data_IF_500082667114
#
_entry.id   IF_500082667114
#
_cell.length_a   1.000
_cell.length_b   1.000
_cell.length_c   1.000
_cell.angle_alpha   90.00
_cell.angle_beta   90.00
_cell.angle_gamma   90.00
#
_symmetry.space_group_name_H-M   'P 1'
#
loop_
_entity.id
_entity.type
_entity.pdbx_description
1 polymer ?
#
# COMPACT_ATOMS: atom_id res chain seq x y z
N UNK A 1 -15.62 -1.75 -8.21
CA UNK A 1 -14.88 -3.36 -8.66
C UNK A 1 -14.79 -3.76 -7.23
N UNK A 2 -15.25 -5.55 -6.97
CA UNK A 2 -15.48 -6.00 -5.98
C UNK A 2 -14.84 -7.05 -5.85
N UNK A 3 -13.74 -7.01 -5.02
CA UNK A 3 -13.12 -8.57 -4.82
C UNK A 3 -12.86 -9.23 -3.67
N UNK A 4 -13.19 -10.11 -3.45
CA UNK A 4 -13.70 -11.41 -2.46
C UNK A 4 -12.13 -11.84 -1.53
N UNK A 5 -12.29 -12.11 -0.43
CA UNK A 5 -11.26 -12.76 0.72
C UNK A 5 -12.08 -14.08 1.06
N UNK A 6 -11.96 -15.18 0.77
CA UNK A 6 -12.45 -16.40 1.14
C UNK A 6 -12.67 -16.42 2.32
N UNK A 7 -13.27 -16.61 3.53
CA UNK A 7 -13.64 -16.83 4.47
C UNK A 7 -13.51 -18.51 4.56
N UNK A 8 -13.49 -19.23 5.13
CA UNK A 8 -13.12 -20.87 4.89
C UNK A 8 -14.99 -21.05 5.92
N UNK A 9 -15.90 -20.74 5.57
CA UNK A 9 -17.21 -21.54 5.84
C UNK A 9 -17.15 -23.05 5.41
N UNK A 10 -16.91 -23.96 6.17
CA UNK A 10 -17.14 -25.73 5.62
C UNK A 10 -18.54 -26.00 4.88
N UNK A 11 -18.74 -26.07 3.84
CA UNK A 11 -20.17 -26.20 3.47
C UNK A 11 -19.31 -27.33 1.99
N UNK A 12 -19.71 -28.95 2.33
CA UNK A 12 -19.30 -30.20 1.74
C UNK A 12 -20.23 -30.06 0.53
N UNK A 13 -19.94 -30.04 -1.37
CA UNK A 13 -19.82 -31.21 -1.60
C UNK A 13 -18.91 -30.49 -3.12
N UNK A 14 -18.02 -31.35 -3.41
CA UNK A 14 -17.89 -31.76 -5.10
C UNK A 14 -17.81 -31.25 -6.17
N UNK A 15 -16.74 -31.22 -6.91
CA UNK A 15 -15.95 -31.09 -7.96
C UNK A 15 -16.80 -30.26 -9.32
N UNK A 16 -16.31 -29.24 -9.84
CA UNK A 16 -16.01 -28.91 -10.75
C UNK A 16 -15.00 -27.79 -11.57
N UNK A 17 -13.84 -27.59 -11.36
CA UNK A 17 -12.83 -26.54 -12.02
C UNK A 17 -13.23 -25.65 -13.27
N UNK A 18 -13.08 -24.89 -13.32
CA UNK A 18 -12.93 -23.68 -14.10
C UNK A 18 -12.42 -21.82 -13.63
N UNK A 19 -12.01 -21.57 -14.43
CA UNK A 19 -10.83 -20.57 -14.16
C UNK A 19 -11.72 -19.20 -13.76
N UNK A 20 -11.23 -18.13 -12.50
CA UNK A 20 -12.32 -17.52 -11.89
C UNK A 20 -11.66 -16.20 -12.15
N UNK A 21 -12.56 -15.26 -12.53
CA UNK A 21 -12.07 -13.49 -12.74
C UNK A 21 -13.29 -12.68 -12.19
N UNK A 22 -12.51 -11.62 -11.39
CA UNK A 22 -13.10 -10.45 -11.26
C UNK A 22 -15.06 -9.67 -11.74
N UNK A 23 -14.94 -9.59 -10.10
CA UNK A 23 -16.71 -8.78 -10.12
C UNK A 23 -16.62 -7.39 -10.37
N UNK A 24 -17.27 -6.54 -11.53
CA UNK A 24 -17.73 -5.26 -11.36
C UNK A 24 -18.95 -5.12 -11.35
N UNK A 25 -19.46 -4.14 -11.38
CA UNK A 25 -20.70 -3.10 -11.17
C UNK A 25 -20.79 -1.74 -12.47
N UNK A 26 -21.45 -1.97 -13.27
CA UNK A 26 -21.47 -0.62 -13.90
C UNK A 26 -22.78 -0.06 -14.06
N UNK A 27 -22.79 1.21 -14.09
CA UNK A 27 -23.99 1.91 -14.36
C UNK A 27 -24.28 2.66 -15.39
N UNK A 28 -25.34 2.06 -16.00
CA UNK A 28 -25.98 2.61 -17.21
C UNK A 28 -26.76 4.03 -16.92
N UNK A 29 -26.15 5.11 -17.58
CA UNK A 29 -27.22 6.66 -18.00
C UNK A 29 -27.04 6.62 -19.14
N UNK A 30 -28.21 7.25 -19.52
CA UNK A 30 -28.77 7.30 -21.11
C UNK A 30 -27.99 7.15 -21.98
N UNK A 31 -27.45 6.81 -23.21
CA UNK A 31 -27.09 7.11 -24.43
C UNK A 31 -27.85 8.91 -24.81
N UNK A 32 -26.73 9.65 -25.81
CA UNK A 32 -27.48 10.81 -26.11
C UNK A 32 -28.05 10.08 -27.27
N UNK A 33 -29.49 10.18 -28.02
CA UNK A 33 -29.80 9.74 -29.38
C UNK A 33 -29.73 10.83 -30.10
N UNK A 34 -28.87 10.27 -31.03
CA UNK A 34 -28.51 10.83 -32.42
C UNK A 34 -30.57 11.41 -33.00
N UNK A 35 -30.70 12.51 -33.08
CA UNK A 35 -31.82 13.02 -33.12
C UNK A 35 -32.43 14.81 -33.50
N UNK A 36 -31.63 15.67 -32.89
CA UNK A 36 -31.86 16.58 -32.46
C UNK A 36 -31.09 17.43 -33.03
N UNK A 37 -30.57 17.24 -34.20
CA UNK A 37 -29.91 18.59 -34.93
C UNK A 37 -30.83 18.73 -36.52
N UNK A 38 -31.61 19.93 -36.60
CA UNK A 38 -31.90 20.69 -37.38
C UNK A 38 -33.03 21.91 -36.44
N UNK A 39 -32.60 23.36 -37.31
CA UNK A 39 -32.82 24.30 -37.09
C UNK A 39 -32.53 25.34 -35.66
N UNK A 40 -31.26 25.91 -36.04
CA UNK A 40 -31.37 27.75 -35.87
C UNK A 40 -30.05 27.97 -36.43
N UNK A 41 -30.34 28.41 -37.66
CA UNK A 41 -28.63 28.97 -38.25
C UNK A 41 -29.18 30.77 -38.12
N UNK A 42 -28.34 31.18 -37.66
CA UNK A 42 -28.39 32.77 -38.69
C UNK A 42 -27.06 33.55 -37.66
N UNK A 43 -26.15 34.32 -38.40
CA UNK A 43 -25.26 34.21 -38.59
C UNK A 43 -24.18 35.53 -37.92
N UNK A 44 -23.34 35.76 -37.39
CA UNK A 44 -22.50 36.93 -36.74
C UNK A 44 -21.20 36.39 -37.53
N UNK A 45 -20.86 37.27 -38.76
CA UNK A 45 -19.32 37.44 -39.69
C UNK A 45 -18.10 38.43 -38.62
N UNK A 46 -17.07 38.16 -38.44
CA UNK A 46 -16.20 39.06 -38.73
C UNK A 46 -15.06 38.33 -38.25
N UNK A 47 -14.20 37.89 -39.08
CA UNK A 47 -12.82 38.81 -39.78
C UNK A 47 -11.81 38.55 -38.45
N UNK A 48 -10.59 38.24 -39.08
CA UNK A 48 -9.60 38.18 -40.29
C UNK A 48 -8.28 37.33 -40.08
N UNK A 49 -7.84 36.98 -40.71
CA UNK A 49 -6.40 36.53 -41.31
C UNK A 49 -5.36 35.91 -40.74
N UNK A 50 -5.13 34.16 -41.32
CA UNK A 50 -4.25 34.32 -42.10
C UNK A 50 -2.91 33.95 -41.24
N UNK A 51 -2.59 32.63 -41.98
CA UNK A 51 -1.22 32.22 -42.57
C UNK A 51 -1.40 30.92 -42.48
N UNK A 52 -0.59 30.65 -43.91
CA UNK A 52 -0.21 29.60 -44.89
C UNK A 52 0.98 28.41 -44.12
N UNK A 53 1.04 27.41 -44.35
CA UNK A 53 1.69 26.56 -45.09
C UNK A 53 1.02 24.83 -45.03
N UNK A 54 0.64 24.59 -46.57
CA UNK A 54 0.46 23.63 -46.77
C UNK A 54 1.76 22.74 -46.88
N UNK A 55 1.54 21.12 -46.98
CA UNK A 55 2.65 20.12 -47.25
C UNK A 55 1.19 18.97 -47.44
N UNK A 56 0.65 18.68 -48.95
CA UNK A 56 0.36 17.57 -48.75
C UNK A 56 0.90 16.18 -48.87
N UNK A 57 0.88 15.02 -48.07
CA UNK A 57 1.41 14.12 -48.31
C UNK A 57 0.40 12.70 -47.83
N UNK A 58 -0.20 11.68 -48.50
CA UNK A 58 -0.76 10.85 -48.29
C UNK A 58 -0.60 10.11 -47.20
N UNK A 59 -1.12 9.99 -45.91
CA UNK A 59 -1.18 8.55 -45.50
C UNK A 59 -2.63 8.16 -44.42
N UNK A 60 -2.58 7.07 -45.18
CA UNK A 60 -4.49 6.43 -45.05
C UNK A 60 -4.17 6.16 -43.50
N UNK A 61 -4.45 6.74 -42.47
CA UNK A 61 -4.72 6.87 -41.03
C UNK A 61 -5.51 5.60 -40.87
N UNK A 62 -4.84 4.68 -40.25
CA UNK A 62 -5.81 3.44 -39.74
C UNK A 62 -6.04 4.05 -38.34
N UNK A 63 -7.22 4.61 -37.93
CA UNK A 63 -7.94 4.40 -36.62
C UNK A 63 -7.64 3.30 -35.56
N UNK A 64 -6.80 3.01 -35.38
CA UNK A 64 -6.65 1.66 -34.46
C UNK A 64 -7.27 2.23 -32.92
N UNK A 65 -8.70 2.17 -33.16
CA UNK A 65 -9.28 2.23 -31.63
C UNK A 65 -8.55 1.32 -30.52
N UNK A 66 -7.63 1.79 -29.69
CA UNK A 66 -7.56 1.57 -28.53
C UNK A 66 -8.84 1.01 -27.47
N UNK A 67 -9.97 0.36 -27.78
CA UNK A 67 -10.84 0.18 -27.03
C UNK A 67 -10.57 -1.20 -26.72
N UNK A 68 -9.39 -1.87 -26.67
CA UNK A 68 -9.86 -3.59 -26.45
C UNK A 68 -9.01 -4.18 -25.58
N UNK A 69 -8.76 -2.80 -24.43
CA UNK A 69 -8.08 -3.66 -23.18
C UNK A 69 -9.31 -3.77 -22.16
N UNK A 70 -10.68 -3.73 -22.39
CA UNK A 70 -11.90 -4.54 -21.43
C UNK A 70 -12.59 -5.22 -22.26
N UNK A 71 -12.07 -6.17 -23.46
CA UNK A 71 -13.01 -7.14 -24.00
C UNK A 71 -12.22 -8.24 -23.61
N UNK A 72 -12.76 -8.72 -22.53
CA UNK A 72 -12.73 -10.20 -21.67
C UNK A 72 -14.18 -10.91 -22.09
N UNK A 73 -14.48 -11.61 -22.68
CA UNK A 73 -15.99 -12.55 -23.61
C UNK A 73 -16.43 -11.75 -22.01
N UNK A 74 -17.47 -10.44 -22.39
CA UNK A 74 -18.82 -10.54 -21.98
C UNK A 74 -19.82 -11.25 -23.08
N UNK A 75 -20.40 -12.24 -22.62
CA UNK A 75 -22.07 -12.42 -22.95
C UNK A 75 -22.33 -11.68 -22.43
N UNK A 76 -22.90 -10.90 -22.90
CA UNK A 76 -23.96 -10.05 -22.90
C UNK A 76 -25.68 -10.42 -23.76
N UNK A 77 -26.76 -11.15 -22.41
CA UNK A 77 -27.43 -10.90 -23.22
C UNK A 77 -28.39 -10.44 -23.96
N UNK A 78 -28.45 -9.31 -24.89
CA UNK A 78 -29.30 -8.66 -24.94
C UNK A 78 -30.81 -9.36 -25.69
N UNK A 79 -31.99 -8.62 -24.19
CA UNK A 79 -33.26 -9.33 -24.75
C UNK A 79 -33.70 -8.39 -25.23
N UNK A 80 -33.78 -8.41 -26.86
CA UNK A 80 -34.77 -8.01 -27.57
C UNK A 80 -36.09 -9.63 -27.38
N UNK A 81 -37.18 -9.30 -26.73
CA UNK A 81 -37.90 -10.03 -27.33
C UNK A 81 -38.28 -11.58 -26.32
N UNK A 82 -38.98 -11.45 -25.26
CA UNK A 82 -39.49 -12.76 -24.56
C UNK A 82 -38.38 -13.23 -23.26
N UNK A 83 -38.55 -13.00 -22.34
CA UNK A 83 -38.15 -13.40 -21.23
C UNK A 83 -36.92 -13.00 -20.27
N UNK A 84 -37.06 -11.69 -20.49
CA UNK A 84 -36.93 -10.86 -18.88
C UNK A 84 -37.14 -10.85 -17.69
N UNK A 85 -36.64 -11.58 -16.86
CA UNK A 85 -37.04 -11.46 -15.11
C UNK A 85 -37.02 -10.86 -14.74
N UNK A 86 -37.46 -9.78 -14.83
CA UNK A 86 -37.56 -8.17 -13.71
C UNK A 86 -37.45 -8.92 -12.30
N UNK A 87 -36.58 -8.80 -11.88
CA UNK A 87 -37.03 -8.75 -10.51
C UNK A 87 -37.15 -7.85 -9.48
N UNK A 88 -38.19 -7.80 -9.74
CA UNK A 88 -39.36 -7.47 -8.25
C UNK A 88 -38.95 -7.80 -6.89
N UNK A 89 -38.47 -6.87 -6.57
CA UNK A 89 -38.37 -6.64 -4.58
C UNK A 89 -37.86 -8.08 -4.44
N UNK A 90 -36.97 -7.98 -4.20
CA UNK A 90 -36.07 -9.55 -3.87
C UNK A 90 -36.35 -8.82 -2.00
N UNK A 91 -36.93 -9.38 -1.22
CA UNK A 91 -36.95 -8.71 0.45
C UNK A 91 -36.32 -9.76 1.33
N UNK A 92 -35.40 -10.47 0.16
CA UNK A 92 -34.30 -11.65 1.29
C UNK A 92 -33.22 -11.23 1.05
N UNK A 93 -32.65 -10.55 1.98
CA UNK A 93 -31.17 -10.01 2.18
C UNK A 93 -30.00 -11.43 1.71
N UNK A 94 -30.35 -12.25 2.62
CA UNK A 94 -29.91 -14.16 1.86
C UNK A 94 -29.47 -14.26 0.20
N UNK A 95 -30.80 -14.26 -0.63
CA UNK A 95 -30.59 -14.39 -1.74
C UNK A 95 -30.27 -13.27 -2.90
N UNK A 96 -30.70 -11.98 -2.40
CA UNK A 96 -29.90 -10.79 -2.79
C UNK A 96 -27.47 -11.07 -2.46
N UNK A 97 -27.54 -11.68 -1.47
CA UNK A 97 -25.87 -12.01 -0.97
C UNK A 97 -25.57 -12.87 -1.98
N UNK A 98 -26.65 -14.33 -2.25
CA UNK A 98 -26.01 -15.62 -3.35
C UNK A 98 -26.09 -15.32 -4.57
N UNK A 99 -26.70 -14.12 -5.07
CA UNK A 99 -26.96 -13.60 -6.05
C UNK A 99 -25.70 -12.43 -6.77
N UNK A 100 -25.12 -12.11 -5.62
CA UNK A 100 -24.29 -10.88 -5.59
C UNK A 100 -23.27 -11.64 -5.79
N UNK A 101 -22.63 -13.20 -4.51
CA UNK A 101 -21.81 -14.23 -4.90
C UNK A 101 -21.61 -14.50 -6.28
N UNK A 102 -22.04 -15.07 -6.96
CA UNK A 102 -22.11 -15.95 -8.18
C UNK A 102 -21.68 -14.98 -9.86
N UNK A 103 -21.79 -13.89 -9.75
CA UNK A 103 -22.50 -12.62 -11.10
C UNK A 103 -21.49 -12.18 -10.49
N UNK A 104 -20.37 -11.60 -12.20
CA UNK A 104 -19.27 -10.75 -12.75
C UNK A 104 -19.64 -9.54 -13.08
N UNK A 105 -20.98 -9.49 -13.22
CA UNK A 105 -21.49 -7.96 -13.57
C UNK A 105 -23.14 -7.95 -13.17
N UNK A 106 -23.76 -7.29 -12.87
CA UNK A 106 -25.23 -6.93 -12.09
C UNK A 106 -25.30 -5.40 -12.32
N UNK A 107 -26.24 -5.22 -13.26
CA UNK A 107 -26.95 -4.11 -13.22
C UNK A 107 -28.18 -3.64 -12.42
N UNK A 108 -28.60 -2.59 -12.27
CA UNK A 108 -30.12 -2.59 -11.92
C UNK A 108 -30.33 -1.06 -11.97
N UNK A 109 -31.95 -1.24 -12.03
CA UNK A 109 -32.64 0.32 -12.01
C UNK A 109 -32.94 0.12 -10.45
N UNK A 110 -32.18 1.25 -10.01
CA UNK A 110 -32.76 1.80 -8.74
C UNK A 110 -32.53 3.28 -8.37
N UNK A 111 -33.19 3.60 -7.21
CA UNK A 111 -32.96 4.82 -6.63
C UNK A 111 -32.03 4.69 -5.61
N UNK A 112 -31.31 6.12 -5.31
CA UNK A 112 -29.76 5.85 -4.66
C UNK A 112 -29.68 5.47 -3.67
N UNK A 113 -30.78 5.71 -2.36
CA UNK A 113 -31.09 5.24 -1.14
C UNK A 113 -31.22 3.69 -0.98
N UNK A 114 -31.71 3.12 -2.23
CA UNK A 114 -31.85 1.39 -2.25
C UNK A 114 -30.31 0.56 -2.74
N UNK A 115 -29.83 1.49 -3.27
CA UNK A 115 -28.30 1.12 -3.42
C UNK A 115 -26.75 1.57 -2.40
N UNK A 116 -26.80 2.03 -1.57
CA UNK A 116 -26.53 2.32 0.10
C UNK A 116 -27.07 0.94 0.75
N UNK A 117 -28.26 0.97 0.82
CA UNK A 117 -28.75 -0.14 2.39
C UNK A 117 -28.06 -1.30 1.56
N UNK A 118 -27.89 -1.81 0.21
CA UNK A 118 -27.34 -2.95 -0.74
C UNK A 118 -25.86 -3.20 -0.13
N UNK A 119 -24.87 -1.85 -0.56
CA UNK A 119 -23.91 -1.97 -0.15
C UNK A 119 -23.53 -2.18 1.56
N UNK A 120 -24.04 -1.67 2.36
CA UNK A 120 -24.30 -2.30 4.09
C UNK A 120 -24.33 -3.56 3.72
N UNK A 121 -25.87 -4.20 3.11
CA UNK A 121 -25.80 -5.48 3.56
C UNK A 121 -24.57 -6.77 3.12
N UNK A 122 -23.99 -6.05 2.03
CA UNK A 122 -22.46 -6.76 1.64
C UNK A 122 -21.42 -6.71 2.06
N UNK A 123 -21.53 -5.64 2.95
CA UNK A 123 -20.70 -5.09 3.88
C UNK A 123 -20.07 -5.72 5.18
N UNK A 124 -21.79 -5.75 5.82
CA UNK A 124 -21.89 -5.94 7.27
C UNK A 124 -22.15 -7.70 7.61
N UNK A 125 -22.33 -8.57 6.69
CA UNK A 125 -23.37 -9.88 6.64
C UNK A 125 -22.55 -10.44 5.68
N UNK A 126 -22.08 -10.32 4.94
CA UNK A 126 -21.19 -11.45 4.43
C UNK A 126 -19.83 -12.13 3.36
N UNK A 127 -19.15 -10.66 3.54
CA UNK A 127 -18.09 -10.82 2.50
C UNK A 127 -16.87 -10.51 3.14
N UNK A 128 -16.92 -8.80 4.26
CA UNK A 128 -15.96 -7.80 4.54
C UNK A 128 -15.13 -7.59 3.24
N UNK A 129 -15.80 -6.97 2.41
CA UNK A 129 -15.40 -6.58 0.90
C UNK A 129 -14.54 -5.15 0.94
N UNK A 130 -14.02 -4.33 0.41
CA UNK A 130 -13.59 -3.24 0.17
C UNK A 130 -14.61 -2.40 -1.29
N UNK A 131 -15.27 -1.64 -0.76
CA UNK A 131 -16.13 -1.25 -1.95
C UNK A 131 -16.03 0.48 -2.24
N UNK A 132 -15.43 0.59 -3.85
CA UNK A 132 -15.32 1.90 -4.41
C UNK A 132 -16.79 2.26 -4.91
N UNK A 133 -17.37 3.27 -4.56
CA UNK A 133 -18.10 3.91 -5.00
C UNK A 133 -18.04 4.89 -6.06
N UNK A 134 -18.85 5.17 -7.23
CA UNK A 134 -17.90 5.94 -8.33
C UNK A 134 -19.46 6.56 -8.65
N UNK A 135 -19.10 8.11 -8.98
CA UNK A 135 -20.43 8.85 -9.20
C UNK A 135 -19.76 10.37 -9.93
N UNK A 136 -20.86 10.70 -10.72
CA UNK A 136 -20.81 12.34 -11.22
C UNK A 136 -21.75 13.38 -10.51
N UNK A 137 -23.22 12.94 -10.13
CA UNK A 137 -23.98 13.45 -10.03
C UNK A 137 -23.90 13.65 -8.39
N UNK A 138 -25.19 14.47 -8.06
CA UNK A 138 -25.75 14.65 -6.74
C UNK A 138 -26.86 13.39 -6.70
N UNK A 139 -27.08 12.61 -7.18
CA UNK A 139 -27.56 11.65 -7.28
C UNK A 139 -27.07 10.78 -6.39
N UNK A 140 -25.29 10.50 -6.77
CA UNK A 140 -24.90 9.56 -6.31
C UNK A 140 -23.86 9.56 -4.79
N UNK A 141 -24.54 10.46 -4.61
CA UNK A 141 -23.98 11.10 -3.06
C UNK A 141 -23.57 10.24 -1.85
N UNK A 142 -25.02 10.09 -1.49
CA UNK A 142 -25.26 8.94 -1.30
C UNK A 142 -24.42 7.36 -0.85
N UNK A 143 -24.47 6.98 -2.14
CA UNK A 143 -24.06 5.84 -2.39
C UNK A 143 -22.24 6.02 -2.66
N UNK A 144 -21.72 7.24 -2.87
CA UNK A 144 -20.36 7.57 -2.34
C UNK A 144 -19.82 7.46 -1.05
N UNK A 145 -20.54 8.42 -0.25
CA UNK A 145 -20.54 8.30 0.91
C UNK A 145 -20.56 7.21 2.12
N UNK A 146 -21.45 5.93 0.81
CA UNK A 146 -21.58 4.87 1.98
C UNK A 146 -20.17 3.94 1.44
N UNK A 147 -19.55 4.41 0.57
CA UNK A 147 -18.27 3.61 -0.13
C UNK A 147 -17.39 3.42 1.37
N UNK A 148 -16.59 2.24 0.83
CA UNK A 148 -15.05 2.52 1.89
C UNK A 148 -14.34 3.48 1.50
N UNK A 149 -14.54 3.98 -0.11
CA UNK A 149 -13.62 4.84 -0.62
C UNK A 149 -14.87 5.38 -1.82
N UNK A 150 -15.18 6.74 -1.75
CA UNK A 150 -15.54 7.55 -2.60
C UNK A 150 -15.04 7.96 -4.05
N UNK A 151 -14.78 8.01 -4.98
CA UNK A 151 -14.57 8.96 -5.99
C UNK A 151 -15.56 9.49 -6.67
N UNK A 152 -15.49 10.74 -7.18
CA UNK A 152 -16.28 11.59 -7.46
C UNK A 152 -15.58 12.25 -8.91
N UNK A 153 -16.75 12.40 -9.62
CA UNK A 153 -15.86 12.39 -11.58
C UNK A 153 -16.35 14.15 -11.20
N UNK A 154 -15.64 14.98 -11.78
CA UNK A 154 -16.05 16.30 -12.24
C UNK A 154 -17.14 16.14 -13.48
N UNK A 155 -18.18 16.85 -12.88
CA UNK A 155 -19.82 16.76 -14.15
C UNK A 155 -19.36 18.03 -14.26
N UNK A 156 -20.64 17.86 -15.53
CA UNK A 156 -20.32 19.78 -16.86
C UNK A 156 -21.27 20.57 -15.88
N UNK A 157 -22.41 19.93 -15.00
CA UNK A 157 -23.34 20.39 -14.88
C UNK A 157 -23.60 20.61 -12.82
N UNK A 158 -22.59 20.09 -12.67
CA UNK A 158 -22.19 20.36 -11.23
C UNK A 158 -21.40 19.58 -10.42
N UNK A 159 -20.91 19.77 -9.74
CA UNK A 159 -19.66 19.12 -8.15
C UNK A 159 -19.89 18.42 -7.64
N UNK A 160 -20.85 18.33 -7.51
CA UNK A 160 -21.84 17.85 -6.01
C UNK A 160 -20.86 16.55 -5.34
N UNK A 161 -20.90 14.95 -6.76
CA UNK A 161 -20.12 14.20 -6.31
C UNK A 161 -18.83 14.09 -6.10
N UNK A 162 -18.06 15.11 -6.96
CA UNK A 162 -16.49 15.77 -6.60
C UNK A 162 -16.26 16.28 -4.85
N UNK A 163 -17.21 16.88 -4.71
CA UNK A 163 -16.66 17.65 -3.27
C UNK A 163 -17.65 16.80 -2.01
N UNK A 164 -18.29 15.41 -2.38
CA UNK A 164 -18.38 14.67 -1.51
C UNK A 164 -18.24 13.45 -1.17
N UNK A 165 -16.97 13.02 -2.25
CA UNK A 165 -16.17 11.90 -2.05
C UNK A 165 -14.74 12.15 -2.01
N UNK A 166 -14.07 11.07 -1.78
CA UNK A 166 -12.76 10.85 -1.13
C UNK A 166 -11.93 11.26 -2.16
N UNK A 167 -11.73 10.97 -3.46
CA UNK A 167 -10.93 11.57 -4.31
C UNK A 167 -12.03 12.19 -5.50
N UNK A 168 -11.08 13.52 -6.16
CA UNK A 168 -12.32 13.94 -6.90
C UNK A 168 -10.93 13.44 -8.78
N UNK A 169 -11.88 13.03 -9.87
CA UNK A 169 -11.51 13.20 -10.91
C UNK A 169 -11.97 13.32 -12.03
N UNK A 170 -11.29 13.83 -12.89
CA UNK A 170 -12.05 14.58 -13.93
C UNK A 170 -12.85 14.08 -15.28
N UNK A 171 -12.05 12.48 -15.08
CA UNK A 171 -12.85 11.60 -16.45
C UNK A 171 -12.65 10.29 -15.70
N UNK A 172 -13.14 9.27 -16.09
CA UNK A 172 -13.83 7.81 -15.57
C UNK A 172 -11.96 7.07 -15.83
N UNK A 173 -11.28 7.32 -16.96
CA UNK A 173 -9.80 6.87 -17.45
C UNK A 173 -9.23 6.89 -16.27
N UNK A 174 -9.43 8.01 -15.48
CA UNK A 174 -7.98 8.30 -14.24
C UNK A 174 -8.28 6.91 -12.91
N UNK A 175 -9.29 6.35 -13.05
CA UNK A 175 -9.46 5.29 -11.89
C UNK A 175 -9.01 4.60 -11.92
N UNK A 176 -8.59 3.80 -13.21
CA UNK A 176 -7.36 2.54 -13.40
C UNK A 176 -5.78 3.22 -12.76
N UNK A 177 -5.45 4.33 -12.99
CA UNK A 177 -4.01 4.76 -12.68
C UNK A 177 -4.28 5.00 -11.22
N UNK A 178 -5.52 5.28 -10.37
CA UNK A 178 -5.48 5.75 -9.17
C UNK A 178 -5.61 4.43 -8.68
N UNK A 179 -5.99 3.13 -8.90
CA UNK A 179 -6.25 1.85 -7.99
C UNK A 179 -4.31 1.14 -8.40
N UNK A 180 -4.81 0.66 -9.37
CA UNK A 180 -3.23 0.26 -9.97
C UNK A 180 -2.01 0.50 -9.38
N UNK A 181 -1.98 2.26 -9.48
CA UNK A 181 -0.71 2.39 -9.26
C UNK A 181 -0.92 3.02 -8.20
N UNK A 182 -1.16 4.51 -7.68
CA UNK A 182 -2.23 5.21 -6.11
C UNK A 182 -2.04 4.62 -5.25
N UNK A 183 -3.05 3.63 -5.19
CA UNK A 183 -3.81 2.21 -4.64
C UNK A 183 -2.60 1.73 -4.53
N UNK A 184 -2.25 0.93 -5.48
CA UNK A 184 -0.89 0.13 -4.92
C UNK A 184 0.43 0.66 -3.77
N UNK A 185 0.91 1.49 -4.47
CA UNK A 185 1.82 2.53 -3.38
C UNK A 185 1.19 2.87 -2.17
N UNK A 186 0.24 3.45 -1.84
CA UNK A 186 -0.75 4.09 -0.65
C UNK A 186 -0.18 2.30 0.39
N UNK A 187 -0.87 1.34 0.01
CA UNK A 187 -0.98 -0.27 0.46
C UNK A 187 0.32 -0.22 1.09
N UNK A 188 1.21 -0.74 -0.21
CA UNK A 188 2.61 -1.15 -0.26
C UNK A 188 3.71 -0.71 0.83
N UNK A 189 3.70 0.73 0.92
CA UNK A 189 4.23 1.98 1.72
C UNK A 189 4.03 1.65 2.90
N UNK A 190 2.49 1.97 3.10
CA UNK A 190 1.99 2.08 4.61
C UNK A 190 2.18 0.61 5.41
N UNK A 191 2.06 -0.55 4.76
CA UNK A 191 2.45 -2.06 5.29
C UNK A 191 4.16 -1.97 5.95
N UNK A 192 4.83 -1.71 5.01
CA UNK A 192 6.28 -1.69 5.33
C UNK A 192 6.70 -0.86 6.18
N UNK A 193 6.09 0.61 6.48
CA UNK A 193 6.11 1.60 7.27
C UNK A 193 5.51 1.10 8.76
N UNK A 194 4.26 0.35 8.58
CA UNK A 194 4.12 -0.16 9.66
C UNK A 194 4.60 -0.74 10.01
N UNK A 195 5.20 -2.02 9.47
CA UNK A 195 6.03 -3.08 10.26
C UNK A 195 7.68 -2.89 10.67
N UNK A 196 7.95 -1.63 10.15
CA UNK A 196 9.78 -0.94 10.90
C UNK A 196 9.14 -0.39 12.00
N UNK A 197 7.24 0.55 12.29
CA UNK A 197 7.27 0.81 13.20
C UNK A 197 7.30 -0.16 14.55
N UNK A 198 6.86 -1.32 14.36
CA UNK A 198 6.35 -2.42 15.36
C UNK A 198 7.86 -2.94 15.57
N UNK A 199 8.49 -3.26 14.47
CA UNK A 199 9.75 -3.65 14.65
C UNK A 199 10.56 -3.36 15.93
N UNK A 200 10.62 -1.38 15.23
CA UNK A 200 11.82 -1.10 15.91
C UNK A 200 11.37 -0.34 17.52
N UNK A 201 9.77 -0.33 17.84
CA UNK A 201 9.45 -0.65 19.40
C UNK A 201 9.70 -2.08 20.28
N UNK A 202 9.42 -2.82 19.05
CA UNK A 202 9.68 -4.30 19.72
C UNK A 202 11.51 -4.78 20.28
N UNK A 203 12.27 -4.15 19.54
CA UNK A 203 14.14 -4.57 19.87
C UNK A 203 14.24 -4.15 21.04
N UNK A 204 13.80 -2.76 20.76
CA UNK A 204 14.22 -1.71 22.50
C UNK A 204 13.46 -2.89 23.46
N UNK A 205 11.96 -2.82 23.64
CA UNK A 205 11.87 -3.75 24.46
C UNK A 205 12.32 -5.36 25.21
N UNK A 206 12.91 -5.78 24.15
CA UNK A 206 13.74 -7.15 24.16
C UNK A 206 15.47 -6.70 24.51
N UNK A 207 15.72 -5.99 24.48
CA UNK A 207 16.93 -5.61 24.41
C UNK A 207 17.22 -5.47 26.37
N UNK A 208 15.99 -4.45 26.29
CA UNK A 208 15.67 -4.31 28.01
C UNK A 208 15.55 -5.31 28.58
N UNK A 209 14.67 -6.45 27.95
CA UNK A 209 14.00 -7.55 28.60
C UNK A 209 14.97 -8.51 28.79
N UNK A 210 16.03 -8.70 27.66
CA UNK A 210 17.15 -9.49 27.91
C UNK A 210 18.27 -8.96 29.09
N UNK A 211 18.58 -7.58 28.80
CA UNK A 211 18.96 -7.16 30.19
C UNK A 211 18.77 -7.39 31.29
N UNK A 212 17.14 -7.15 31.92
CA UNK A 212 16.57 -7.07 32.81
C UNK A 212 16.70 -8.97 33.32
N UNK A 213 16.64 -9.88 32.45
CA UNK A 213 16.84 -11.37 32.64
C UNK A 213 18.52 -11.74 33.02
N UNK A 214 18.88 -10.88 32.37
CA UNK A 214 20.52 -11.15 32.96
C UNK A 214 21.31 -10.84 34.02
N UNK A 215 20.61 -9.29 34.53
CA UNK A 215 20.62 -8.79 35.99
C UNK A 215 19.78 -8.83 37.07
N UNK A 216 19.16 -10.51 37.11
CA UNK A 216 18.61 -10.97 38.10
C UNK A 216 17.18 -10.25 38.54
N UNK A 217 16.47 -10.00 37.29
CA UNK A 217 15.41 -9.38 36.90
C UNK A 217 15.10 -7.73 37.53
N UNK A 218 15.95 -7.02 37.26
CA UNK A 218 16.57 -5.79 38.04
C UNK A 218 15.54 -4.70 37.03
N UNK A 219 15.09 -3.60 37.71
CA UNK A 219 14.12 -2.89 37.31
C UNK A 219 14.75 -1.92 36.64
N UNK A 220 16.19 -1.95 36.09
CA UNK A 220 17.22 -0.88 35.56
C UNK A 220 16.65 -0.22 34.19
N UNK A 221 16.32 0.88 33.92
CA UNK A 221 16.15 0.81 32.35
C UNK A 221 17.61 1.31 31.74
N UNK A 222 17.79 0.32 30.81
CA UNK A 222 19.36 0.42 30.19
C UNK A 222 19.45 1.77 29.75
N UNK A 223 17.81 2.04 28.47
CA UNK A 223 18.20 3.40 27.63
C UNK A 223 17.62 4.69 28.71
N UNK A 224 18.16 5.40 29.28
CA UNK A 224 16.98 6.55 29.84
C UNK A 224 17.73 8.06 29.70
N UNK A 225 16.72 9.14 29.31
CA UNK A 225 16.66 10.34 29.21
C UNK A 225 16.75 10.60 27.58
N UNK A 226 17.58 10.94 27.59
CA UNK A 226 17.71 12.02 26.06
C UNK A 226 18.51 10.67 24.86
N UNK A 227 18.61 9.84 25.39
CA UNK A 227 18.85 8.13 24.69
C UNK A 227 17.69 7.87 23.86
N UNK A 228 16.88 7.39 24.69
CA UNK A 228 15.56 7.16 24.62
C UNK A 228 14.37 8.40 23.52
N UNK A 229 14.55 9.40 24.12
CA UNK A 229 13.71 10.60 23.61
C UNK A 229 14.66 11.10 21.73
N UNK A 230 15.97 10.23 21.71
CA UNK A 230 16.42 10.71 20.69
C UNK A 230 16.12 9.48 19.92
N UNK A 231 16.74 8.16 20.08
CA UNK A 231 16.09 7.41 19.37
C UNK A 231 14.23 7.38 19.19
N UNK A 232 13.63 8.12 19.81
CA UNK A 232 12.26 7.93 19.48
C UNK A 232 11.71 8.91 18.57
N UNK A 233 12.56 9.97 18.58
CA UNK A 233 12.18 10.86 17.62
C UNK A 233 12.87 11.53 16.15
N UNK A 234 14.33 11.26 16.73
CA UNK A 234 15.37 11.98 15.51
C UNK A 234 16.08 11.01 14.73
N UNK A 235 16.83 9.85 16.03
CA UNK A 235 17.82 8.96 14.96
C UNK A 235 17.45 8.21 14.16
N UNK A 236 16.63 7.52 13.99
CA UNK A 236 15.72 7.08 13.05
C UNK A 236 14.64 6.99 12.22
N UNK A 237 13.43 8.05 12.56
CA UNK A 237 12.67 8.19 12.05
C UNK A 237 12.94 9.10 10.76
N UNK A 238 13.95 9.72 10.17
CA UNK A 238 13.74 10.24 8.81
C UNK A 238 13.57 8.73 8.29
N UNK A 239 14.83 8.14 8.02
CA UNK A 239 14.94 6.94 7.26
C UNK A 239 13.41 6.27 7.00
N UNK A 240 13.10 5.88 8.26
CA UNK A 240 11.74 4.87 8.30
C UNK A 240 10.44 5.74 7.29
N UNK A 241 10.37 7.26 7.89
CA UNK A 241 9.41 7.81 6.89
C UNK A 241 9.86 7.90 5.56
N UNK A 242 11.14 7.84 5.11
CA UNK A 242 11.32 8.07 3.54
C UNK A 242 11.36 7.13 2.61
N UNK A 243 10.63 6.14 3.39
CA UNK A 243 10.12 4.72 2.99
C UNK A 243 8.74 4.82 2.20
N UNK A 244 8.25 6.42 2.19
CA UNK A 244 6.81 6.41 1.48
C UNK A 244 7.53 6.82 0.19
N UNK A 245 8.56 7.44 0.21
CA UNK A 245 8.96 7.16 -1.62
C UNK A 245 9.50 6.36 -2.03
N UNK A 246 9.46 5.05 -1.43
CA UNK A 246 10.24 3.73 -1.83
C UNK A 246 8.62 2.99 -3.60
N UNK A 247 9.25 2.58 -3.99
CA UNK A 247 8.53 2.26 -5.16
C UNK A 247 8.84 0.81 -5.82
N UNK A 248 7.81 -0.18 -5.93
CA UNK A 248 8.34 -1.43 -5.98
C UNK A 248 8.40 -1.52 -7.99
N UNK A 249 7.23 -1.20 -8.29
CA UNK A 249 6.94 -1.06 -9.69
C UNK A 249 6.62 0.11 -10.04
N UNK A 250 7.13 0.41 -11.60
CA UNK A 250 7.04 1.71 -12.38
C UNK A 250 5.59 2.14 -12.63
N UNK A 251 4.93 3.43 -12.89
CA UNK A 251 3.50 3.72 -13.09
C UNK A 251 3.40 3.11 -14.36
N UNK A 252 4.68 2.97 -15.46
CA UNK A 252 4.02 1.80 -16.62
C UNK A 252 4.02 0.85 -16.66
N UNK A 253 4.74 -0.29 -16.04
CA UNK A 253 4.64 -1.49 -15.52
C UNK A 253 2.72 -1.87 -15.19
N UNK A 254 2.86 -1.06 -13.57
CA UNK A 254 1.20 -1.10 -12.91
C UNK A 254 0.39 -1.13 -14.37
N UNK A 255 0.55 -0.33 -15.02
CA UNK A 255 -0.89 -0.22 -16.19
C UNK A 255 -0.82 -1.40 -17.43
N UNK A 256 0.36 -1.64 -17.71
CA UNK A 256 0.63 -2.67 -18.40
C UNK A 256 0.38 -4.74 -18.05
N UNK A 257 0.46 -4.19 -16.35
CA UNK A 257 0.54 -5.94 -16.28
C UNK A 257 -0.78 -5.46 -14.46
N UNK A 258 -2.13 -4.84 -14.90
CA UNK A 258 -2.77 -5.01 -14.11
C UNK A 258 -3.07 -6.71 -12.89
N UNK A 259 -2.62 -7.49 -13.40
CA UNK A 259 -2.66 -8.80 -12.67
C UNK A 259 -1.87 -8.32 -11.51
N UNK A 260 -1.04 -7.67 -11.49
CA UNK A 260 0.11 -7.62 -10.15
C UNK A 260 -0.73 -6.67 -9.23
N UNK A 261 -1.95 -5.91 -9.08
CA UNK A 261 -2.80 -5.67 -8.28
C UNK A 261 -3.65 -6.94 -7.39
N UNK A 262 -3.78 -7.71 -8.14
CA UNK A 262 -4.52 -9.21 -7.68
C UNK A 262 -3.42 -9.23 -6.74
N UNK A 263 -2.24 -9.19 -6.20
CA UNK A 263 -1.31 -9.80 -5.54
C UNK A 263 -1.45 -9.33 -3.92
N UNK A 264 -2.38 -7.72 -3.95
CA UNK A 264 -2.74 -7.36 -2.85
C UNK A 264 -4.04 -7.77 -2.49
N UNK A 265 -4.93 -8.32 -2.94
CA UNK A 265 -6.25 -8.70 -2.55
C UNK A 265 -6.65 -9.75 -1.61
N UNK A 266 -4.76 -10.57 -1.17
CA UNK A 266 -4.63 -11.68 -1.24
C UNK A 266 -4.16 -11.15 0.26
N UNK A 267 -4.17 -9.74 0.90
CA UNK A 267 -3.70 -9.52 2.29
C UNK A 267 -2.89 -9.57 2.76
N UNK A 268 -1.81 -10.21 2.13
CA UNK A 268 -0.32 -10.59 2.70
C UNK A 268 0.94 -9.62 3.16
N UNK A 269 0.30 -8.50 2.60
CA UNK A 269 1.56 -7.47 3.66
C UNK A 269 1.06 -7.61 4.92
N UNK A 270 0.11 -7.08 5.32
CA UNK A 270 -0.15 -7.23 7.09
C UNK A 270 -1.36 -8.23 7.52
N UNK A 271 -0.65 -9.28 7.76
CA UNK A 271 -0.95 -10.37 8.42
C UNK A 271 -0.40 -10.87 9.91
N UNK A 272 -1.35 -11.54 10.50
CA UNK A 272 -0.80 -11.93 11.90
C UNK A 272 0.96 -12.83 11.53
N UNK A 273 0.71 -13.59 10.30
CA UNK A 273 1.98 -14.36 9.86
C UNK A 273 3.16 -13.70 9.85
N UNK A 274 3.01 -12.25 9.18
CA UNK A 274 4.49 -11.11 8.99
C UNK A 274 4.20 -10.58 10.37
N UNK A 275 3.75 -10.40 11.12
CA UNK A 275 3.35 -9.86 12.14
C UNK A 275 4.79 -10.79 13.41
N UNK A 276 4.10 -12.20 13.79
CA UNK A 276 5.04 -12.68 14.34
C UNK A 276 6.83 -13.15 13.79
N UNK A 277 6.73 -12.89 11.90
CA UNK A 277 7.96 -13.07 11.49
C UNK A 277 8.60 -11.71 11.47
N UNK A 278 8.21 -10.49 11.86
CA UNK A 278 8.56 -9.36 12.72
C UNK A 278 9.29 -9.50 13.87
N UNK A 279 8.39 -10.13 14.94
CA UNK A 279 8.51 -10.36 16.23
C UNK A 279 9.84 -11.38 16.76
N UNK A 280 10.05 -12.21 15.64
CA UNK A 280 10.77 -13.17 15.64
C UNK A 280 12.37 -12.58 15.32
N UNK A 281 12.37 -11.77 14.11
CA UNK A 281 13.38 -10.84 13.94
C UNK A 281 13.71 -9.66 14.87
N UNK A 282 12.65 -9.20 15.64
CA UNK A 282 13.01 -8.44 16.49
C UNK A 282 13.77 -9.07 17.66
N UNK A 283 13.40 -10.56 18.03
CA UNK A 283 13.51 -10.92 19.04
C UNK A 283 15.60 -11.08 19.03
N UNK A 284 15.59 -11.69 17.67
CA UNK A 284 17.00 -12.33 17.05
C UNK A 284 17.55 -11.07 17.75
N UNK A 285 17.54 -9.60 17.10
CA UNK A 285 18.28 -8.68 16.81
C UNK A 285 18.06 -8.05 18.29
N UNK A 286 17.36 -7.95 18.82
CA UNK A 286 18.02 -7.24 19.86
C UNK A 286 18.34 -8.33 21.05
N UNK A 287 17.92 -9.71 21.08
CA UNK A 287 18.74 -10.59 21.96
C UNK A 287 20.51 -10.33 21.13
N UNK A 288 20.75 -10.75 20.27
CA UNK A 288 22.02 -10.55 19.69
C UNK A 288 22.84 -9.13 20.26
N UNK A 289 22.24 -8.10 20.18
CA UNK A 289 22.64 -6.96 20.50
C UNK A 289 22.98 -6.88 22.12
N UNK A 290 22.00 -7.20 22.88
CA UNK A 290 22.41 -7.17 24.04
C UNK A 290 23.32 -7.94 25.01
N UNK A 291 23.40 -9.31 24.46
CA UNK A 291 24.05 -10.28 24.43
C UNK A 291 25.51 -10.32 24.43
N UNK A 292 25.80 -9.74 22.77
CA UNK A 292 26.81 -9.46 22.04
C UNK A 292 27.43 -8.40 23.24
N UNK A 293 26.88 -7.25 23.26
CA UNK A 293 27.51 -5.55 24.45
C UNK A 293 27.86 -6.56 25.60
N UNK A 294 27.33 -7.75 26.17
CA UNK A 294 27.65 -7.94 27.67
C UNK A 294 29.20 -9.18 27.02
N UNK A 295 29.05 -10.04 25.81
CA UNK A 295 29.93 -11.10 26.05
C UNK A 295 31.35 -10.08 25.16
N UNK A 296 31.34 -9.18 24.04
CA UNK A 296 32.59 -8.33 23.88
C UNK A 296 32.82 -7.67 24.98
N UNK A 297 32.12 -7.40 26.14
CA UNK A 297 32.75 -6.09 26.62
C UNK A 297 32.69 -6.29 28.43
N UNK A 298 32.50 -8.04 29.12
CA UNK A 298 32.23 -8.31 30.07
C UNK A 298 33.19 -8.05 31.15
N UNK A 299 34.08 -7.12 31.06
CA UNK A 299 34.62 -6.31 32.45
C UNK A 299 34.34 -4.90 32.26
N UNK A 300 33.66 -4.19 31.50
CA UNK A 300 33.69 -2.57 31.39
C UNK A 300 33.06 -2.00 32.09
N UNK A 301 32.66 -0.63 32.38
CA UNK A 301 31.98 0.56 32.80
C UNK A 301 30.05 -0.11 32.46
N UNK A 302 28.92 -0.12 33.11
CA UNK A 302 27.87 0.02 32.59
C UNK A 302 27.56 0.84 31.50
N UNK A 303 28.41 2.38 31.57
CA UNK A 303 28.45 2.86 30.20
C UNK A 303 28.71 2.54 28.79
N UNK A 304 29.59 1.79 28.79
CA UNK A 304 30.11 1.17 27.75
C UNK A 304 28.94 -0.13 27.18
N UNK A 305 28.73 -0.65 27.68
CA UNK A 305 27.56 -1.39 27.22
C UNK A 305 26.25 -0.13 26.76
N UNK A 306 26.14 0.22 27.55
CA UNK A 306 24.99 1.32 26.86
C UNK A 306 25.46 2.29 25.57
N UNK A 307 26.75 2.20 25.16
CA UNK A 307 27.21 2.95 24.33
C UNK A 307 27.04 2.06 23.55
N UNK A 308 28.32 0.59 23.50
CA UNK A 308 27.82 -0.67 22.29
C UNK A 308 26.74 -1.00 22.01
N UNK A 309 26.01 -0.97 22.89
CA UNK A 309 24.30 -1.76 22.37
C UNK A 309 23.50 -0.83 21.87
N UNK A 310 23.87 0.69 22.50
CA UNK A 310 22.84 1.77 21.49
C UNK A 310 23.01 1.97 20.39
N UNK A 311 24.39 2.09 20.18
CA UNK A 311 25.59 2.17 18.78
C UNK A 311 24.83 0.82 17.94
N UNK A 312 25.10 -0.43 18.21
CA UNK A 312 24.47 -0.97 17.52
C UNK A 312 22.81 -1.66 16.96
N UNK A 313 22.57 -0.78 17.70
CA UNK A 313 21.13 -0.79 17.43
C UNK A 313 20.64 0.19 16.38
N UNK A 314 20.89 1.56 16.89
CA UNK A 314 21.22 2.59 15.63
C UNK A 314 21.57 1.91 14.05
N UNK A 315 22.83 1.82 14.47
CA UNK A 315 23.31 0.86 13.08
C UNK A 315 22.25 -0.01 12.65
N UNK A 316 22.00 -0.89 13.39
CA UNK A 316 20.93 -1.98 12.85
C UNK A 316 19.93 -1.54 12.20
N UNK A 317 19.20 -0.88 12.42
CA UNK A 317 17.57 -0.14 11.94
C UNK A 317 18.27 0.72 10.63
N UNK A 318 19.38 0.86 10.75
CA UNK A 318 19.74 2.65 9.54
C UNK A 318 20.02 1.12 8.49
N UNK A 319 20.61 -0.15 8.60
CA UNK A 319 21.05 -0.80 7.88
C UNK A 319 19.77 -1.49 7.58
N UNK A 320 18.67 -2.33 8.60
CA UNK A 320 17.52 -3.02 8.15
C UNK A 320 17.06 -1.92 6.92
N UNK A 321 16.84 -0.64 7.41
CA UNK A 321 15.71 0.06 6.16
C UNK A 321 16.43 0.37 4.80
N UNK A 322 17.76 0.63 4.97
CA UNK A 322 18.86 0.63 3.63
C UNK A 322 18.41 -0.69 2.84
N UNK A 323 18.20 -2.05 3.23
CA UNK A 323 18.74 -3.41 2.68
C UNK A 323 16.88 -3.48 2.55
N UNK A 324 16.36 -3.02 2.95
CA UNK A 324 14.68 -2.44 2.38
C UNK A 324 14.34 -2.24 1.70
N UNK A 325 14.54 -0.95 0.94
CA UNK A 325 14.16 -0.15 -0.11
C UNK A 325 15.01 -0.98 -1.54
N UNK A 326 13.46 -0.54 -2.25
CA UNK A 326 13.81 -1.17 -3.71
C UNK A 326 14.51 -0.50 -4.41
N UNK A 327 13.63 0.87 -4.75
CA UNK A 327 14.54 1.64 -5.67
C UNK A 327 15.12 2.93 -4.78
N UNK A 328 16.37 3.54 -4.58
CA UNK A 328 16.86 4.20 -4.41
C UNK A 328 16.31 5.67 -4.85
N UNK A 329 16.22 6.12 -3.78
CA UNK A 329 15.56 7.64 -4.24
C UNK A 329 16.73 8.92 -3.61
N UNK A 330 17.22 9.80 -4.02
CA UNK A 330 18.24 10.87 -3.22
C UNK A 330 17.85 11.17 -2.33
N UNK A 331 16.28 11.53 -1.65
CA UNK A 331 16.10 12.20 -0.23
C UNK A 331 16.14 10.57 0.88
N UNK A 332 15.97 9.53 0.39
CA UNK A 332 16.51 8.28 1.47
C UNK A 332 17.87 8.21 1.82
N UNK A 333 18.51 8.50 0.87
CA UNK A 333 20.06 8.67 0.66
C UNK A 333 20.08 9.59 1.78
N UNK A 334 19.43 11.25 1.38
CA UNK A 334 19.95 12.04 2.31
C UNK A 334 19.43 11.70 3.97
N UNK A 335 18.59 11.04 3.88
CA UNK A 335 17.55 10.86 5.41
C UNK A 335 18.57 9.58 6.17
N UNK A 336 18.65 8.79 5.53
CA UNK A 336 20.06 7.93 6.34
C UNK A 336 21.48 8.47 6.69
N UNK A 337 22.05 9.46 5.61
CA UNK A 337 23.29 10.29 6.05
C UNK A 337 22.81 11.29 7.13
N UNK A 338 21.94 11.55 7.18
CA UNK A 338 21.48 12.79 7.88
C UNK A 338 21.29 12.00 9.51
N UNK A 339 19.84 11.31 9.42
CA UNK A 339 20.05 10.15 10.37
C UNK A 339 21.34 10.02 11.47
N UNK A 340 22.64 9.63 10.74
CA UNK A 340 23.49 9.14 10.98
C UNK A 340 24.59 9.95 11.54
N UNK A 341 24.30 10.84 11.05
CA UNK A 341 25.56 12.47 11.20
C UNK A 341 24.68 13.03 12.52
N UNK A 342 23.35 12.87 12.59
CA UNK A 342 23.02 13.27 13.95
C UNK A 342 23.21 12.54 14.94
N UNK A 343 23.14 11.35 14.80
CA UNK A 343 23.68 10.64 15.96
C UNK A 343 25.13 10.54 16.18
N UNK A 344 25.85 10.63 15.65
CA UNK A 344 27.29 10.79 15.69
C UNK A 344 27.36 11.89 16.75
N UNK A 345 26.87 12.94 16.02
CA UNK A 345 27.07 14.40 16.75
C UNK A 345 26.97 14.49 18.00
N UNK A 346 25.64 13.59 18.36
CA UNK A 346 24.54 13.30 19.73
C UNK A 346 25.77 12.62 20.52
N UNK A 347 26.67 11.36 20.28
CA UNK A 347 27.67 11.17 20.98
C UNK A 347 28.50 11.64 21.24
N UNK A 348 29.48 13.21 20.37
CA UNK A 348 30.20 14.06 21.17
C UNK A 348 29.29 15.42 21.88
N UNK A 349 28.10 15.69 21.70
CA UNK A 349 27.29 16.22 22.91
C UNK A 349 27.00 15.62 23.88
N UNK A 350 26.72 14.61 24.33
CA UNK A 350 25.97 14.38 25.47
C UNK A 350 26.94 13.33 26.02
N UNK A 351 28.03 14.06 26.43
CA UNK A 351 29.22 13.48 26.75
C UNK A 351 28.94 12.53 28.70
N UNK A 352 27.93 13.18 29.09
CA UNK A 352 27.26 12.30 30.08
C UNK A 352 26.97 10.49 29.86
N UNK A 353 26.32 10.67 28.75
CA UNK A 353 25.98 9.33 28.17
C UNK A 353 27.21 8.39 27.79
N UNK A 354 28.11 9.47 27.07
CA UNK A 354 28.84 8.70 25.93
C UNK A 354 30.58 8.88 26.05
N UNK A 355 31.14 8.13 27.03
CA UNK A 355 32.57 8.28 27.13
C UNK A 355 33.60 8.38 25.30
N UNK A 356 33.66 10.01 25.53
CA UNK A 356 34.32 10.13 24.16
C UNK A 356 35.89 9.63 24.11
N UNK A 357 36.36 9.25 24.87
CA UNK A 357 38.02 8.79 24.92
C UNK A 357 37.67 7.06 24.39
N UNK A 358 36.64 6.25 25.00
CA UNK A 358 36.00 4.96 24.34
C UNK A 358 35.26 5.27 23.16
N UNK A 359 34.53 6.07 22.82
CA UNK A 359 33.75 6.54 21.41
C UNK A 359 34.91 6.40 20.28
N UNK A 360 36.12 6.87 20.51
CA UNK A 360 37.00 7.47 19.73
C UNK A 360 37.93 5.98 19.15
N UNK A 361 37.80 4.96 20.57
CA UNK A 361 38.50 3.24 19.76
C UNK A 361 38.39 2.82 18.82
N UNK A 362 39.69 2.38 18.68
CA UNK A 362 39.32 1.12 17.66
C UNK A 362 38.49 0.04 18.14
N UNK A 363 38.74 0.13 20.08
CA UNK A 363 37.65 -1.05 20.26
C UNK A 363 36.20 -1.05 20.58
N UNK A 364 35.76 0.14 20.46
CA UNK A 364 34.36 0.50 20.25
C UNK A 364 33.79 -0.06 18.75
N UNK A 365 34.88 0.70 18.37
CA UNK A 365 34.22 0.86 16.83
C UNK A 365 34.31 -0.82 15.97
N UNK A 366 35.32 -1.85 16.36
CA UNK A 366 35.18 -3.56 15.89
C UNK A 366 34.04 -4.21 16.64
N UNK A 367 34.05 -4.20 17.67
CA UNK A 367 32.80 -4.27 19.04
C UNK A 367 31.77 -3.74 18.36
N UNK A 368 31.41 -3.01 18.21
CA UNK A 368 29.89 -2.30 17.48
C UNK A 368 29.61 -2.54 16.32
N UNK A 369 30.79 -2.62 15.40
CA UNK A 369 31.16 -3.24 13.85
C UNK A 369 30.11 -4.34 13.66
N UNK A 370 30.95 -5.58 14.87
CA UNK A 370 30.28 -7.43 14.87
C UNK A 370 29.13 -7.63 15.35
N UNK A 371 29.19 -6.70 16.06
CA UNK A 371 27.25 -6.85 17.11
C UNK A 371 26.51 -6.91 15.51
N UNK A 372 26.68 -5.43 14.71
CA UNK A 372 25.82 -4.75 13.98
C UNK A 372 25.87 -6.07 12.61
N UNK A 373 27.01 -6.48 12.40
CA UNK A 373 26.52 -7.60 11.15
C UNK A 373 26.33 -8.76 11.58
N UNK A 374 26.53 -9.47 12.48
CA UNK A 374 26.02 -10.70 13.03
C UNK A 374 24.16 -10.46 13.51
N UNK A 375 23.94 -9.32 13.86
CA UNK A 375 22.65 -8.95 14.13
C UNK A 375 21.81 -9.08 12.53
N UNK A 376 22.78 -8.42 11.84
CA UNK A 376 21.74 -8.36 10.32
C UNK A 376 22.10 -9.16 9.31
N UNK A 377 23.65 -10.11 8.90
CA UNK A 377 23.87 -10.47 8.01
C UNK A 377 22.79 -11.51 7.79
N UNK A 378 22.48 -12.55 9.00
CA UNK A 378 22.34 -13.55 9.00
C UNK A 378 20.11 -13.42 8.05
N UNK A 379 19.65 -12.27 8.53
CA UNK A 379 18.42 -11.89 8.29
C UNK A 379 18.38 -11.59 6.67
N UNK A 380 19.61 -10.96 6.36
CA UNK A 380 20.06 -10.66 4.71
C UNK A 380 20.08 -12.03 4.15
N UNK A 381 20.48 -12.31 4.61
CA UNK A 381 21.14 -14.32 3.73
C UNK A 381 19.93 -14.42 3.83
N UNK A 382 18.80 -15.03 5.00
CA UNK A 382 18.01 -15.30 4.86
C UNK A 382 16.68 -15.16 3.80
N UNK A 383 16.58 -13.34 4.03
CA UNK A 383 15.72 -13.00 2.92
C UNK A 383 16.23 -13.08 1.45
N UNK A 384 17.56 -13.15 1.33
CA UNK A 384 18.00 -13.43 -0.35
C UNK A 384 17.67 -14.85 -0.74
N UNK A 385 18.10 -15.95 0.40
CA UNK A 385 17.71 -17.13 0.29
C UNK A 385 16.23 -17.15 -0.27
N UNK A 386 15.31 -16.41 0.59
CA UNK A 386 13.93 -17.10 0.15
C UNK A 386 13.61 -16.03 -1.33
N UNK A 387 14.22 -15.06 -1.56
CA UNK A 387 13.93 -14.77 -2.86
C UNK A 387 14.31 -15.17 -4.20
N UNK A 388 15.39 -15.60 -3.83
CA UNK A 388 15.62 -16.99 -4.82
C UNK A 388 15.24 -18.15 -5.25
N UNK A 389 14.97 -18.72 -3.93
CA UNK A 389 14.15 -19.96 -4.08
C UNK A 389 12.61 -19.66 -4.08
N UNK A 390 11.80 -18.48 -4.16
CA UNK A 390 10.58 -18.17 -4.32
C UNK A 390 10.30 -16.52 -4.47
N UNK A 391 10.60 -15.94 -6.27
CA UNK A 391 10.65 -15.13 -6.41
C UNK A 391 9.32 -14.17 -6.61
N UNK A 392 8.99 -13.16 -6.02
CA UNK A 392 7.98 -12.33 -6.14
C UNK A 392 7.27 -12.11 -7.61
N UNK A 393 6.20 -11.77 -8.16
CA UNK A 393 5.77 -12.00 -9.44
C UNK A 393 6.28 -10.67 -10.08
N UNK A 394 6.40 -9.39 -9.11
CA UNK A 394 6.81 -7.96 -9.73
C UNK A 394 8.07 -8.89 -9.75
N UNK A 395 9.06 -9.45 -9.59
CA UNK A 395 10.84 -9.37 -9.79
C UNK A 395 11.03 -10.47 -11.02
N UNK A 396 9.92 -10.82 -11.52
CA UNK A 396 9.87 -11.22 -12.86
C UNK A 396 9.86 -10.44 -13.71
N UNK A 397 9.43 -9.06 -13.98
CA UNK A 397 8.38 -8.74 -14.75
C UNK A 397 10.50 -7.22 -14.64
N UNK A 398 10.55 -6.96 -14.17
CA UNK A 398 11.81 -6.36 -13.51
C UNK A 398 13.37 -7.16 -13.64
#
# INVERSE_FOLDING_TARGET
MVFSRRGRSRIRRTSLDSPRDHTYIRLSNSEPSFDDFHSSLSPVNSLDSDDSTGYDMNHTATHTNNTSMFNANSRSIFGGGGGGMEMREMDDDTEVIDVLGRKNSIEWKNQPSSLTKKMNLCWDRAWKLRCAGIGDGGNDVSMIQAADVGIGIVGKEGKQASLAADFSITKFKHVSRLFLWHGRNSYKRSSALAQFIIHRGLIISIIQAVFSAVFYYSAIALYQGLLMVGYATVYTMFPVFSLVLDEDVSSEIAMMYPELYNDLTKGRSLTLKTFIGWVIISTYQGGIIMLGALLLFGEGDFINIVAISFTALILTELLMVALTIHKWHWAMVVSELLSLGIYVLSMFVLTDYFDTRFITSPEFVWKTLVITLVSCVPLYVAKYVKHKLAPSSYAKLT
#
